data_IF_083592071809
#
_entry.id   IF_083592071809
#
_cell.length_a   1.000
_cell.length_b   1.000
_cell.length_c   1.000
_cell.angle_alpha   90.00
_cell.angle_beta   90.00
_cell.angle_gamma   90.00
#
_symmetry.space_group_name_H-M   'P 1'
#
loop_
_entity.id
_entity.type
_entity.pdbx_description
1 polymer ?
#
# COMPACT_ATOMS: atom_id res chain seq x y z
N UNK A 1 7.09 0.94 -0.24
CA UNK A 1 6.72 -0.27 -1.42
C UNK A 1 7.18 0.07 -2.85
N UNK A 2 6.94 1.68 -3.46
CA UNK A 2 7.29 2.13 -4.34
C UNK A 2 8.42 2.04 -5.02
N UNK A 3 9.76 1.62 -5.00
CA UNK A 3 10.92 2.28 -4.92
C UNK A 3 11.15 2.48 -6.78
N UNK A 4 12.32 4.12 -6.97
CA UNK A 4 12.57 3.99 -8.74
C UNK A 4 14.06 2.70 -8.80
N UNK A 5 14.46 2.31 -7.98
CA UNK A 5 15.75 1.32 -8.36
C UNK A 5 16.13 1.00 -7.11
N UNK A 6 16.54 -0.32 -7.74
CA UNK A 6 17.28 -1.77 -6.40
C UNK A 6 17.49 -1.31 -5.44
N UNK A 7 17.59 -1.66 -4.55
CA UNK A 7 18.70 -1.40 -3.27
C UNK A 7 18.90 -2.75 -2.60
N UNK A 8 20.12 -2.11 -1.61
CA UNK A 8 20.59 -3.52 -0.80
C UNK A 8 20.13 -3.67 0.79
N UNK A 9 18.68 -4.42 1.04
CA UNK A 9 18.70 -4.06 2.49
C UNK A 9 19.11 -3.89 3.90
N UNK A 10 18.84 -3.57 4.76
CA UNK A 10 19.31 -3.83 6.58
C UNK A 10 19.67 -5.42 6.55
N UNK A 11 20.60 -6.24 7.09
CA UNK A 11 20.30 -7.61 7.27
C UNK A 11 19.47 -7.89 8.42
N UNK A 12 18.49 -8.62 7.82
CA UNK A 12 17.43 -8.96 8.66
C UNK A 12 17.38 -10.82 9.08
N UNK A 13 18.57 -11.47 8.50
CA UNK A 13 18.32 -12.59 8.43
C UNK A 13 18.04 -13.44 7.38
N UNK A 14 17.79 -13.23 6.17
CA UNK A 14 16.83 -13.50 4.95
C UNK A 14 18.22 -14.05 4.16
N UNK A 15 17.64 -15.26 3.00
CA UNK A 15 18.33 -15.43 2.48
C UNK A 15 18.74 -13.77 1.21
N UNK A 16 17.76 -13.08 1.03
CA UNK A 16 17.28 -12.14 0.24
C UNK A 16 17.96 -10.83 0.64
N UNK A 17 18.96 -10.25 -0.18
CA UNK A 17 19.57 -8.90 0.17
C UNK A 17 19.36 -7.96 -0.44
N UNK A 18 18.67 -8.07 -1.75
CA UNK A 18 18.15 -6.50 -2.51
C UNK A 18 16.92 -6.41 -2.80
N UNK A 19 16.14 -5.48 -2.61
CA UNK A 19 14.70 -4.79 -2.74
C UNK A 19 14.61 -4.63 -4.45
N UNK A 20 14.19 -4.98 -5.20
CA UNK A 20 13.62 -4.69 -6.99
C UNK A 20 12.10 -3.80 -6.56
N UNK A 21 12.47 -2.59 -7.70
CA UNK A 21 10.91 -1.79 -7.96
C UNK A 21 9.94 -2.94 -8.09
N UNK A 22 10.02 -3.89 -8.78
CA UNK A 22 8.82 -4.98 -9.13
C UNK A 22 8.26 -5.74 -7.87
N UNK A 23 8.83 -5.81 -6.54
CA UNK A 23 8.60 -6.74 -5.60
C UNK A 23 7.25 -7.13 -5.16
N UNK A 24 6.60 -5.35 -4.97
CA UNK A 24 5.13 -5.78 -4.68
C UNK A 24 4.23 -6.40 -5.77
N UNK A 25 4.50 -6.30 -7.10
CA UNK A 25 3.57 -6.89 -7.89
C UNK A 25 4.07 -8.68 -8.06
N UNK A 26 5.16 -8.71 -7.86
CA UNK A 26 5.60 -10.29 -7.83
C UNK A 26 5.31 -11.39 -7.14
N UNK A 27 5.33 -10.23 -5.91
CA UNK A 27 5.12 -10.86 -3.72
C UNK A 27 4.02 -10.34 -3.82
N UNK A 28 2.81 -9.74 -4.04
CA UNK A 28 1.55 -9.42 -3.10
C UNK A 28 0.68 -10.48 -2.84
N UNK A 29 1.01 -11.74 -3.77
CA UNK A 29 -0.20 -13.08 -2.99
C UNK A 29 0.42 -13.84 -1.62
N UNK A 30 2.42 -13.44 -2.09
CA UNK A 30 2.75 -14.50 -0.31
C UNK A 30 2.37 -13.42 0.68
N UNK A 31 2.75 -11.58 0.88
CA UNK A 31 2.16 -11.26 1.81
C UNK A 31 0.86 -10.63 2.14
N UNK A 32 0.06 -11.09 1.30
CA UNK A 32 -1.57 -11.09 1.74
C UNK A 32 -1.49 -11.94 1.95
N UNK A 33 -1.34 -13.54 2.32
CA UNK A 33 -1.63 -14.71 2.66
C UNK A 33 -0.90 -14.32 4.42
N UNK A 34 0.03 -13.70 4.27
CA UNK A 34 0.94 -13.47 5.76
C UNK A 34 0.12 -12.64 6.68
N UNK A 35 -0.01 -11.47 5.73
CA UNK A 35 -1.34 -10.24 6.51
C UNK A 35 -2.40 -11.14 6.98
N UNK A 36 -2.97 -11.75 6.11
CA UNK A 36 -4.46 -12.75 6.78
C UNK A 36 -4.36 -13.38 8.08
N UNK A 37 -3.36 -14.28 7.97
CA UNK A 37 -2.45 -14.53 8.65
C UNK A 37 -2.59 -14.01 10.59
N UNK A 38 -1.90 -12.70 10.72
CA UNK A 38 -2.17 -11.99 12.00
C UNK A 38 -3.45 -11.27 11.86
N UNK A 39 -4.17 -11.00 10.78
CA UNK A 39 -5.24 -9.75 10.71
C UNK A 39 -6.61 -10.03 11.47
N UNK A 40 -6.87 -10.98 11.99
CA UNK A 40 -7.23 -11.27 13.60
C UNK A 40 -6.89 -10.41 14.52
N UNK A 41 -5.55 -10.37 15.07
CA UNK A 41 -5.21 -9.76 15.90
C UNK A 41 -5.10 -8.46 16.21
N UNK A 42 -5.08 -7.42 15.04
CA UNK A 42 -5.46 -6.23 15.12
C UNK A 42 -6.31 -5.31 16.02
N UNK A 43 -7.39 -5.86 16.17
CA UNK A 43 -8.41 -5.30 17.11
C UNK A 43 -8.10 -5.63 18.57
N UNK A 44 -7.35 -6.63 18.84
CA UNK A 44 -7.22 -7.00 20.07
C UNK A 44 -5.52 -6.87 20.86
N UNK A 45 -4.57 -5.96 19.90
CA UNK A 45 -3.45 -5.42 20.35
C UNK A 45 -3.68 -3.96 20.04
N UNK A 46 -2.96 -3.53 21.11
CA UNK A 46 -3.17 -1.80 21.25
C UNK A 46 -2.11 -1.58 19.58
N UNK A 47 -2.84 -0.38 19.09
CA UNK A 47 -2.44 0.27 18.08
C UNK A 47 -2.08 1.85 18.04
N UNK A 48 -0.77 2.08 18.16
CA UNK A 48 -0.08 2.99 18.56
C UNK A 48 -0.52 4.28 17.71
N UNK A 49 -0.90 3.92 16.47
CA UNK A 49 -1.14 4.92 15.34
C UNK A 49 -2.61 4.46 15.01
N UNK A 50 -3.89 4.38 15.61
CA UNK A 50 -4.79 3.74 15.19
C UNK A 50 -5.44 5.73 15.83
N UNK A 51 -5.49 6.38 16.00
CA UNK A 51 -5.74 7.79 15.83
C UNK A 51 -5.41 8.17 14.74
N UNK A 52 -4.94 7.56 13.80
CA UNK A 52 -4.65 8.52 12.49
C UNK A 52 -5.77 7.84 11.22
N UNK A 53 -6.53 6.51 11.96
CA UNK A 53 -7.97 6.00 11.44
C UNK A 53 -9.00 6.58 11.36
N UNK A 54 -9.89 6.51 10.54
CA UNK A 54 -11.08 7.35 10.20
C UNK A 54 -12.16 6.11 11.40
N UNK A 55 -12.91 5.82 11.42
CA UNK A 55 -13.97 5.25 12.34
C UNK A 55 -14.58 4.56 11.07
N UNK A 56 -14.49 4.56 9.77
CA UNK A 56 -14.92 4.08 9.28
C UNK A 56 -13.58 2.81 8.42
N UNK A 57 -12.62 3.25 8.27
CA UNK A 57 -11.55 2.70 8.31
C UNK A 57 -11.28 1.32 9.57
N UNK A 58 -11.57 1.74 10.72
CA UNK A 58 -11.23 0.96 11.45
C UNK A 58 -12.55 -0.38 11.40
N UNK A 59 -13.63 0.16 11.12
CA UNK A 59 -14.95 -0.41 10.91
C UNK A 59 -14.64 -1.28 10.06
N UNK A 60 -13.97 -1.32 8.68
CA UNK A 60 -13.24 -2.34 7.87
C UNK A 60 -12.30 -3.03 8.39
N UNK A 61 -11.23 -2.57 9.11
CA UNK A 61 -10.66 -4.03 9.66
C UNK A 61 -11.31 -4.72 10.95
N UNK A 62 -11.88 -4.91 11.51
CA UNK A 62 -12.91 -4.82 12.41
C UNK A 62 -13.69 -6.49 11.36
N UNK A 63 -14.20 -5.35 10.21
CA UNK A 63 -14.96 -6.22 9.91
C UNK A 63 -14.56 -7.79 8.84
N UNK A 64 -12.88 -7.61 8.77
CA UNK A 64 -12.28 -8.23 7.88
C UNK A 64 -11.63 -9.14 9.22
N UNK A 65 -10.86 -8.35 10.24
CA UNK A 65 -10.96 -9.82 11.62
C UNK A 65 -11.86 -10.30 11.71
N UNK A 66 -12.79 -10.36 11.30
CA UNK A 66 -14.30 -11.16 11.68
C UNK A 66 -14.72 -12.17 10.56
N UNK A 67 -14.22 -11.88 9.72
CA UNK A 67 -13.95 -12.69 8.66
C UNK A 67 -15.35 -12.65 7.52
N UNK A 68 -15.85 -11.55 7.94
CA UNK A 68 -17.67 -10.59 7.41
C UNK A 68 -16.86 -10.13 6.03
N UNK A 69 -15.52 -10.05 5.82
CA UNK A 69 -15.05 -8.83 4.18
C UNK A 69 -13.94 -9.47 4.35
N UNK A 70 -13.56 -9.57 3.33
CA UNK A 70 -12.33 -9.89 2.76
C UNK A 70 -11.10 -8.51 2.61
N UNK A 71 -9.72 -9.05 2.88
CA UNK A 71 -9.22 -7.88 3.05
C UNK A 71 -8.48 -7.39 1.60
N UNK A 72 -8.64 -6.53 1.35
CA UNK A 72 -7.85 -5.74 0.53
C UNK A 72 -6.03 -5.73 0.06
N UNK A 73 -6.08 -6.34 -0.75
CA UNK A 73 -4.43 -6.54 -1.38
C UNK A 73 -3.87 -5.75 -1.02
N UNK A 74 -3.09 -5.98 -0.73
CA UNK A 74 -1.45 -5.50 -0.46
C UNK A 74 -1.20 -4.47 -2.17
N UNK A 75 -1.46 -5.01 -2.64
CA UNK A 75 -1.15 -4.21 -4.33
C UNK A 75 -1.89 -3.53 -4.41
N UNK A 76 -2.95 -3.13 -4.19
CA UNK A 76 -3.76 -1.79 -3.82
C UNK A 76 -2.74 -0.68 -3.33
N UNK A 77 -1.57 -0.60 -2.88
CA UNK A 77 -0.42 0.52 -2.73
C UNK A 77 0.25 0.65 -3.86
N UNK A 78 0.63 -0.12 -4.63
CA UNK A 78 1.15 -0.10 -5.82
C UNK A 78 0.61 1.45 -6.50
N UNK A 79 1.75 2.31 -6.80
CA UNK A 79 1.85 3.34 -7.58
C UNK A 79 2.21 2.91 -9.22
N UNK A 80 1.86 3.17 -10.37
CA UNK A 80 2.03 3.21 -11.61
C UNK A 80 2.74 4.65 -12.09
N UNK A 81 3.68 5.06 -12.34
CA UNK A 81 4.10 6.62 -12.39
C UNK A 81 3.35 7.08 -13.21
N UNK A 82 3.17 5.90 -14.60
CA UNK A 82 3.01 6.41 -15.62
C UNK A 82 1.44 6.61 -16.21
N UNK A 83 0.82 6.91 -15.05
CA UNK A 83 -0.99 7.18 -14.85
C UNK A 83 -1.02 8.67 -14.90
N UNK A 84 0.12 9.30 -14.41
CA UNK A 84 0.15 10.49 -14.32
C UNK A 84 0.97 11.45 -15.25
N UNK A 85 0.92 11.20 -16.69
CA UNK A 85 1.52 11.50 -17.58
C UNK A 85 0.30 12.26 -18.08
N UNK A 86 -1.37 11.69 -18.06
CA UNK A 86 -2.56 12.61 -18.93
C UNK A 86 -2.88 14.18 -17.72
N UNK A 87 -2.41 14.02 -16.64
CA UNK A 87 -3.17 14.92 -15.88
C UNK A 87 -2.20 16.46 -15.68
N UNK A 88 -0.96 16.26 -16.70
CA UNK A 88 -0.65 17.37 -16.77
C UNK A 88 -0.22 18.18 -18.02
N UNK A 89 -1.50 18.11 -18.60
CA UNK A 89 -1.57 19.25 -19.72
C UNK A 89 -1.72 20.59 -19.17
N UNK A 90 -0.95 21.68 -19.59
CA UNK A 90 -0.89 22.65 -19.01
C UNK A 90 -2.34 23.29 -19.32
N UNK A 91 -3.27 23.83 -18.52
CA UNK A 91 -4.36 24.98 -19.24
C UNK A 91 -4.30 25.57 -20.25
N UNK A 92 -4.14 25.61 -21.22
CA UNK A 92 -4.43 27.00 -22.35
C UNK A 92 -4.71 28.18 -21.81
N UNK A 93 -3.96 28.93 -20.87
CA UNK A 93 -3.95 30.42 -20.79
C UNK A 93 -4.62 30.90 -21.84
N UNK A 94 -5.95 31.75 -22.27
CA UNK A 94 -6.33 32.49 -23.04
C UNK A 94 -6.14 33.54 -22.55
N UNK A 95 -4.99 34.18 -23.46
CA UNK A 95 -4.61 35.85 -23.27
C UNK A 95 -5.53 36.38 -23.48
N UNK A 96 -6.16 37.05 -22.94
CA UNK A 96 -7.08 38.21 -23.31
C UNK A 96 -6.19 39.16 -23.15
N UNK A 97 -6.04 39.87 -24.60
CA UNK A 97 -5.24 40.99 -24.84
C UNK A 97 -6.24 42.61 -24.28
N UNK A 98 -5.78 43.68 -22.91
CA UNK A 98 -6.57 44.92 -23.19
C UNK A 98 -5.37 45.35 -24.07
#
# INVERSE_FOLDING_TARGET
LNIPTPFRGIDEGTRRKIVYPNDLIKYYKIWDKKLLKVFNRIPHLHQPLQELLTEEMWNEIVAVSKGHQEMKSILNNYYNDESRTEERKPSKEKNTAV
#
